data_IF_248613112621
#
_entry.id   IF_248613112621
#
_cell.length_a   1.000
_cell.length_b   1.000
_cell.length_c   1.000
_cell.angle_alpha   90.00
_cell.angle_beta   90.00
_cell.angle_gamma   90.00
#
_symmetry.space_group_name_H-M   'P 1'
#
loop_
_entity.id
_entity.type
_entity.pdbx_description
1 polymer ?
#
# COMPACT_ATOMS: atom_id res chain seq x y z
N UNK A 1 3.85 20.39 -19.61
CA UNK A 1 4.51 20.18 -20.49
C UNK A 1 5.99 20.50 -20.34
N UNK A 2 6.69 19.76 -20.11
CA UNK A 2 8.46 20.18 -20.18
C UNK A 2 9.08 19.58 -20.68
N UNK A 3 9.75 20.55 -21.42
CA UNK A 3 10.91 20.05 -22.64
C UNK A 3 12.33 19.41 -22.08
N UNK A 4 12.48 18.26 -22.58
CA UNK A 4 13.59 17.72 -21.93
C UNK A 4 15.29 18.52 -22.50
N UNK A 5 15.34 18.86 -23.55
CA UNK A 5 16.16 19.94 -24.04
C UNK A 5 15.71 21.30 -25.04
N UNK A 6 15.15 22.49 -24.02
CA UNK A 6 14.20 23.56 -24.84
C UNK A 6 15.98 24.10 -25.96
N UNK A 7 16.91 24.00 -25.86
CA UNK A 7 17.87 24.57 -26.62
C UNK A 7 17.67 23.96 -28.32
N UNK A 8 17.30 22.62 -28.42
CA UNK A 8 16.90 21.81 -29.68
C UNK A 8 15.80 22.68 -30.61
N UNK A 9 14.78 23.37 -29.79
CA UNK A 9 13.57 24.28 -30.54
C UNK A 9 14.63 25.76 -31.19
N UNK A 10 16.07 25.91 -30.94
CA UNK A 10 16.44 26.96 -31.69
C UNK A 10 17.03 26.64 -33.01
N UNK A 11 17.16 25.32 -33.45
CA UNK A 11 16.96 24.38 -34.68
C UNK A 11 15.82 24.89 -35.61
N UNK A 12 14.62 25.44 -34.87
CA UNK A 12 13.37 26.12 -35.88
C UNK A 12 13.98 27.41 -36.55
N UNK A 13 14.63 28.07 -36.02
CA UNK A 13 15.22 28.84 -36.21
C UNK A 13 15.73 28.61 -37.92
N UNK A 14 16.47 28.19 -38.01
CA UNK A 14 17.23 27.21 -39.52
C UNK A 14 16.26 27.20 -40.40
N UNK A 15 14.72 26.80 -40.02
CA UNK A 15 14.01 26.37 -41.36
C UNK A 15 14.16 27.40 -42.13
N UNK A 16 13.56 28.62 -41.72
CA UNK A 16 13.42 29.90 -42.63
C UNK A 16 14.44 29.88 -43.56
N UNK A 17 16.01 30.06 -42.77
CA UNK A 17 17.34 30.22 -43.89
C UNK A 17 17.17 29.31 -45.14
N UNK A 18 17.46 27.26 -44.52
CA UNK A 18 17.20 26.73 -45.11
C UNK A 18 16.50 26.77 -46.40
N UNK A 19 14.95 27.27 -45.85
CA UNK A 19 14.19 27.33 -47.14
C UNK A 19 14.36 28.52 -48.31
N UNK A 20 14.77 29.39 -47.67
CA UNK A 20 15.47 30.35 -48.40
C UNK A 20 16.71 30.21 -49.62
N UNK A 21 17.82 29.27 -48.95
CA UNK A 21 18.95 28.63 -49.86
C UNK A 21 18.03 27.82 -50.84
N UNK A 22 17.07 27.45 -50.27
CA UNK A 22 16.59 26.10 -51.28
C UNK A 22 15.70 26.34 -52.05
N UNK A 23 15.05 27.58 -52.35
CA UNK A 23 14.23 28.57 -53.67
C UNK A 23 15.28 29.32 -54.00
N UNK A 24 16.37 29.64 -53.53
CA UNK A 24 17.23 30.22 -54.37
C UNK A 24 18.21 29.57 -55.38
N UNK A 25 18.39 28.22 -54.83
CA UNK A 25 19.56 27.00 -55.72
C UNK A 25 18.31 26.28 -56.91
N UNK A 26 17.15 26.71 -56.57
CA UNK A 26 16.19 26.34 -58.04
C UNK A 26 16.63 27.08 -59.22
N UNK A 27 18.20 27.53 -59.54
CA UNK A 27 18.20 27.47 -60.67
C UNK A 27 18.76 26.43 -61.25
N UNK A 28 17.68 25.95 -62.11
CA UNK A 28 17.93 24.28 -62.63
C UNK A 28 19.08 24.53 -63.52
N UNK A 29 19.47 23.44 -63.79
CA UNK A 29 20.55 23.17 -65.53
C UNK A 29 20.09 23.38 -66.29
N UNK A 30 20.45 24.78 -66.79
CA UNK A 30 19.84 25.19 -68.38
C UNK A 30 20.53 24.09 -69.52
N UNK A 31 19.67 23.25 -70.48
CA UNK A 31 19.78 23.14 -71.49
C UNK A 31 19.52 23.86 -72.24
N UNK A 32 20.48 23.85 -73.62
CA UNK A 32 20.39 25.04 -74.27
C UNK A 32 19.64 24.17 -75.58
N UNK A 33 18.26 24.41 -75.66
CA UNK A 33 17.57 23.77 -77.16
C UNK A 33 17.18 25.28 -78.06
N UNK A 34 17.44 24.54 -79.28
CA UNK A 34 17.66 25.14 -80.43
C UNK A 34 16.33 25.85 -80.62
N UNK A 35 15.52 25.67 -80.24
CA UNK A 35 13.79 26.30 -80.36
C UNK A 35 12.61 25.87 -79.09
N UNK A 36 12.22 26.56 -78.60
CA UNK A 36 11.13 26.71 -77.22
C UNK A 36 9.72 26.80 -78.03
N UNK A 37 9.48 26.97 -79.38
CA UNK A 37 8.39 27.28 -79.51
C UNK A 37 6.90 26.25 -79.49
N UNK A 38 7.51 25.17 -79.57
CA UNK A 38 6.26 23.77 -79.28
C UNK A 38 5.70 23.05 -78.06
N UNK A 39 7.46 23.54 -77.05
CA UNK A 39 7.01 23.37 -75.81
C UNK A 39 6.65 23.92 -74.75
N UNK A 40 6.47 25.60 -75.44
CA UNK A 40 5.20 27.08 -74.73
C UNK A 40 3.66 26.28 -74.86
N UNK A 41 3.52 25.36 -75.78
CA UNK A 41 2.07 25.13 -76.24
C UNK A 41 1.66 24.55 -75.19
N UNK A 42 2.72 23.33 -74.32
CA UNK A 42 2.07 21.85 -73.34
C UNK A 42 1.49 22.56 -72.28
N UNK A 43 0.20 22.31 -72.50
CA UNK A 43 -0.32 22.10 -71.05
C UNK A 43 0.68 21.86 -69.64
N UNK A 44 0.72 22.53 -68.10
CA UNK A 44 1.13 22.13 -67.56
C UNK A 44 0.64 21.09 -66.49
N UNK A 45 2.00 20.10 -66.78
CA UNK A 45 1.15 18.83 -65.87
C UNK A 45 0.95 19.18 -64.40
N UNK A 46 -0.11 18.59 -63.90
CA UNK A 46 -0.64 18.33 -62.42
C UNK A 46 0.65 18.08 -61.63
N UNK A 47 1.84 17.12 -61.99
CA UNK A 47 2.78 17.24 -61.44
C UNK A 47 4.03 18.53 -61.16
N UNK A 48 3.94 19.06 -62.05
CA UNK A 48 4.65 20.56 -61.87
C UNK A 48 3.85 20.94 -60.86
N UNK A 49 3.23 21.58 -60.60
CA UNK A 49 1.97 22.09 -59.85
C UNK A 49 2.40 21.37 -58.33
N UNK A 50 3.05 20.41 -58.21
CA UNK A 50 2.55 19.73 -56.91
C UNK A 50 4.29 19.45 -56.49
N UNK A 51 5.34 20.63 -57.52
CA UNK A 51 6.88 20.29 -56.83
C UNK A 51 7.22 21.41 -56.29
N UNK A 52 6.28 22.30 -55.30
CA UNK A 52 6.31 23.39 -54.30
C UNK A 52 6.33 22.53 -53.01
N UNK A 53 5.12 21.32 -53.04
CA UNK A 53 4.28 20.76 -52.25
C UNK A 53 5.70 19.54 -51.60
N UNK A 54 6.78 19.78 -52.51
CA UNK A 54 7.75 18.54 -51.79
C UNK A 54 8.41 19.26 -51.00
N UNK A 55 9.01 20.53 -51.16
CA UNK A 55 9.56 21.32 -50.68
C UNK A 55 8.77 21.77 -49.07
N UNK A 56 7.42 21.79 -49.31
CA UNK A 56 6.96 21.93 -47.71
C UNK A 56 6.66 20.93 -47.02
N UNK A 57 6.51 19.46 -47.46
CA UNK A 57 6.66 18.37 -46.92
C UNK A 57 8.00 18.15 -46.27
N UNK A 58 9.38 18.33 -46.93
CA UNK A 58 10.36 17.81 -45.96
C UNK A 58 11.05 19.19 -45.34
N UNK A 59 10.41 20.20 -45.33
CA UNK A 59 10.55 21.70 -44.02
C UNK A 59 9.68 20.86 -42.72
N UNK A 60 8.50 20.11 -43.50
CA UNK A 60 7.51 19.96 -41.81
C UNK A 60 8.08 18.62 -41.58
N UNK A 61 8.52 17.70 -42.19
CA UNK A 61 9.89 16.58 -41.39
C UNK A 61 10.41 17.05 -41.20
N UNK A 62 11.35 17.67 -41.49
CA UNK A 62 12.42 18.48 -40.99
C UNK A 62 11.91 19.11 -38.70
N UNK A 63 10.92 20.38 -39.71
CA UNK A 63 10.12 20.79 -37.93
C UNK A 63 9.96 19.75 -37.03
N UNK A 64 9.41 18.33 -37.71
CA UNK A 64 8.64 17.36 -36.95
C UNK A 64 10.01 16.54 -35.87
N UNK A 65 10.80 16.69 -36.50
CA UNK A 65 12.33 15.74 -36.46
C UNK A 65 12.82 16.37 -34.90
N UNK A 66 12.90 18.40 -35.27
CA UNK A 66 13.39 19.23 -34.16
C UNK A 66 12.55 19.55 -33.24
N UNK A 67 11.16 19.12 -33.28
CA UNK A 67 10.07 18.64 -32.35
C UNK A 67 10.50 17.36 -31.44
N UNK A 68 10.46 16.58 -32.19
CA UNK A 68 11.19 15.13 -32.04
C UNK A 68 12.23 15.50 -30.88
N UNK A 69 13.35 15.77 -31.38
CA UNK A 69 14.43 16.10 -30.53
C UNK A 69 14.02 16.76 -29.27
N UNK A 70 13.56 17.89 -29.22
CA UNK A 70 13.13 18.38 -27.86
C UNK A 70 12.66 17.03 -26.88
N UNK A 71 12.20 16.25 -27.28
CA UNK A 71 11.62 15.24 -26.43
C UNK A 71 10.32 15.94 -25.36
N UNK A 72 9.47 16.57 -25.96
CA UNK A 72 8.28 16.53 -24.90
C UNK A 72 8.09 15.78 -24.10
N UNK A 73 8.53 16.00 -22.41
CA UNK A 73 7.48 14.91 -21.89
C UNK A 73 6.41 15.52 -21.37
N UNK A 74 5.01 14.36 -21.21
CA UNK A 74 4.40 14.81 -20.36
C UNK A 74 4.72 14.48 -19.07
N UNK A 75 5.47 15.20 -18.13
CA UNK A 75 5.70 14.95 -16.94
C UNK A 75 3.95 14.73 -16.34
N UNK A 76 4.01 13.58 -15.87
CA UNK A 76 3.01 13.19 -15.12
C UNK A 76 4.00 13.88 -13.94
N UNK A 77 3.45 15.15 -13.42
CA UNK A 77 3.94 15.57 -12.14
C UNK A 77 3.38 13.88 -11.23
N UNK A 78 3.74 13.08 -10.88
CA UNK A 78 3.60 12.49 -9.59
C UNK A 78 4.38 13.36 -8.71
N UNK A 79 2.70 13.80 -8.28
CA UNK A 79 2.63 15.01 -7.15
C UNK A 79 3.71 13.64 -6.43
N UNK A 80 4.82 13.31 -5.77
CA UNK A 80 5.39 12.61 -4.62
C UNK A 80 4.59 13.74 -3.42
N UNK A 81 3.18 13.22 -3.03
CA UNK A 81 3.14 13.60 -1.78
C UNK A 81 3.91 12.39 -0.98
N UNK A 82 4.65 13.14 -0.12
CA UNK A 82 5.90 12.18 1.19
C UNK A 82 4.51 11.88 1.96
N UNK A 83 4.09 10.60 1.40
CA UNK A 83 2.85 9.71 2.24
C UNK A 83 3.47 9.45 3.53
N UNK A 84 2.81 10.10 4.47
CA UNK A 84 3.13 9.72 5.98
C UNK A 84 2.17 8.35 6.20
N UNK A 85 2.93 7.59 7.18
CA UNK A 85 1.37 6.58 6.99
C UNK A 85 1.52 6.46 8.66
N UNK A 86 0.89 5.44 8.99
CA UNK A 86 0.98 4.64 9.81
C UNK A 86 1.42 2.86 9.63
N UNK A 87 2.36 2.38 10.56
CA UNK A 87 3.02 0.86 10.29
C UNK A 87 1.82 0.18 11.38
N UNK A 88 1.27 -0.69 10.98
CA UNK A 88 0.50 -1.80 11.85
C UNK A 88 0.64 -3.05 11.50
N UNK A 89 1.11 -4.06 12.21
CA UNK A 89 0.99 -5.26 12.61
C UNK A 89 -0.69 -5.88 13.15
N UNK A 90 -1.35 -6.04 12.29
CA UNK A 90 -2.40 -7.39 12.99
C UNK A 90 -2.02 -8.37 13.19
N UNK A 91 -2.06 -8.82 14.48
CA UNK A 91 -1.77 -10.60 14.90
C UNK A 91 -2.77 -10.72 15.31
N UNK A 92 -3.07 -11.92 14.90
CA UNK A 92 -4.43 -12.83 14.46
C UNK A 92 -3.95 -14.10 15.20
N UNK A 93 -5.37 -14.36 16.38
CA UNK A 93 -5.34 -16.14 16.66
C UNK A 93 -5.80 -16.97 16.23
N UNK A 94 -5.31 -18.02 16.04
CA UNK A 94 -5.93 -18.73 14.74
C UNK A 94 -5.91 -20.53 15.62
N UNK A 95 -5.95 -20.57 16.84
CA UNK A 95 -5.65 -21.62 17.94
C UNK A 95 -7.57 -21.75 18.00
N UNK A 96 -7.35 -22.85 18.30
CA UNK A 96 -8.50 -23.96 18.38
C UNK A 96 -9.99 -23.58 19.15
N UNK A 97 -9.73 -22.55 19.86
CA UNK A 97 -10.95 -21.79 20.99
C UNK A 97 -11.56 -20.56 20.08
N UNK A 98 -11.13 -19.93 18.73
CA UNK A 98 -11.10 -19.12 17.82
C UNK A 98 -11.95 -19.91 16.83
N UNK A 99 -12.47 -21.01 17.02
CA UNK A 99 -13.66 -21.88 16.26
C UNK A 99 -14.97 -21.49 17.06
N UNK A 100 -15.09 -20.97 18.22
CA UNK A 100 -16.45 -20.67 19.04
C UNK A 100 -16.78 -19.41 17.74
N UNK A 101 -18.00 -19.80 18.56
CA UNK A 101 -19.48 -19.10 17.26
C UNK A 101 -19.33 -17.78 17.99
N UNK A 102 -20.04 -16.54 16.87
CA UNK A 102 -20.23 -15.39 17.75
C UNK A 102 -21.03 -15.06 17.07
N UNK A 103 -21.52 -13.79 17.70
CA UNK A 103 -22.70 -13.47 16.76
C UNK A 103 -22.50 -11.94 15.69
N UNK A 104 -22.61 -12.33 14.40
CA UNK A 104 -22.79 -11.28 13.63
C UNK A 104 -23.33 -10.58 12.32
N UNK A 105 -24.15 -9.51 13.27
CA UNK A 105 -25.42 -9.30 12.76
C UNK A 105 -26.66 -10.33 12.66
N UNK A 106 -26.72 -10.88 13.64
CA UNK A 106 -27.70 -11.85 13.30
C UNK A 106 -27.29 -12.93 12.74
N UNK A 107 -25.97 -13.24 11.85
CA UNK A 107 -25.53 -14.51 11.76
C UNK A 107 -24.62 -15.00 12.43
N UNK A 108 -24.97 -16.34 12.58
CA UNK A 108 -23.93 -17.04 13.44
C UNK A 108 -22.68 -17.50 12.38
N UNK A 109 -21.35 -16.57 13.26
CA UNK A 109 -19.93 -17.72 12.58
C UNK A 109 -18.49 -17.73 13.40
N UNK A 110 -17.85 -18.26 12.89
CA UNK A 110 -16.37 -18.35 13.92
C UNK A 110 -16.13 -17.39 14.56
N UNK A 111 -15.52 -17.28 15.44
CA UNK A 111 -14.56 -16.15 16.01
C UNK A 111 -13.38 -15.42 14.98
N UNK A 112 -12.74 -16.17 14.45
CA UNK A 112 -11.62 -16.16 13.03
C UNK A 112 -12.34 -15.42 12.23
N UNK A 113 -13.86 -16.06 11.94
CA UNK A 113 -14.03 -15.68 10.47
C UNK A 113 -15.02 -13.98 10.77
N UNK A 114 -15.05 -13.67 11.98
CA UNK A 114 -16.15 -12.40 12.66
C UNK A 114 -14.79 -11.34 12.50
N UNK A 115 -13.42 -11.53 13.20
CA UNK A 115 -11.75 -11.02 13.49
C UNK A 115 -11.80 -10.73 11.69
N UNK A 116 -11.48 -11.70 10.56
CA UNK A 116 -11.14 -11.81 9.19
C UNK A 116 -12.04 -10.43 8.20
N UNK A 117 -13.56 -10.49 8.68
CA UNK A 117 -14.11 -9.40 8.32
C UNK A 117 -14.21 -8.14 8.89
N UNK A 118 -13.93 -8.28 9.44
CA UNK A 118 -13.89 -7.37 10.77
C UNK A 118 -12.46 -6.21 10.10
N UNK A 119 -11.65 -7.02 10.46
CA UNK A 119 -10.23 -6.71 9.35
C UNK A 119 -10.50 -6.28 8.17
N UNK A 120 -10.77 -7.25 7.07
CA UNK A 120 -10.93 -6.53 5.76
C UNK A 120 -11.75 -5.54 5.56
N UNK A 121 -13.02 -5.21 6.70
CA UNK A 121 -13.60 -3.52 6.55
C UNK A 121 -12.55 -2.91 7.16
N UNK A 122 -11.48 -2.74 8.31
CA UNK A 122 -10.62 -1.75 8.24
C UNK A 122 -9.89 -1.84 7.32
N UNK A 123 -9.42 -2.61 6.23
CA UNK A 123 -8.50 -2.09 5.61
C UNK A 123 -8.67 -1.37 4.24
N UNK A 124 -9.95 -2.35 3.93
CA UNK A 124 -10.41 -1.92 2.72
C UNK A 124 -11.47 -0.65 2.64
N UNK A 125 -11.48 -0.21 3.94
CA UNK A 125 -12.98 0.73 4.28
C UNK A 125 -14.28 -0.12 3.90
N UNK A 126 -15.43 -0.07 4.77
CA UNK A 126 -16.19 -0.35 4.64
C UNK A 126 -17.93 0.15 4.65
N UNK A 127 -18.76 0.10 4.05
CA UNK A 127 -20.25 1.06 4.09
C UNK A 127 -20.64 1.19 5.32
N UNK A 128 -19.98 0.75 6.50
CA UNK A 128 -20.75 0.53 8.26
C UNK A 128 -19.79 1.81 8.62
N UNK A 129 -19.44 2.56 8.10
CA UNK A 129 -18.14 3.88 8.56
C UNK A 129 -16.58 3.72 9.28
N UNK A 130 -16.18 2.61 8.12
CA UNK A 130 -14.51 2.36 8.14
C UNK A 130 -13.94 3.10 7.24
N UNK A 131 -13.33 3.86 7.20
CA UNK A 131 -13.07 4.72 5.94
C UNK A 131 -12.12 4.18 5.11
N UNK A 132 -11.38 3.06 5.67
CA UNK A 132 -10.28 2.62 5.01
C UNK A 132 -9.03 2.88 4.97
N UNK A 133 -7.72 2.18 5.27
CA UNK A 133 -6.65 2.36 5.17
C UNK A 133 -5.21 2.79 3.97
N UNK A 134 -5.67 3.50 2.93
CA UNK A 134 -4.96 3.28 1.53
C UNK A 134 -3.46 3.64 1.76
N UNK A 135 -2.96 4.63 2.43
CA UNK A 135 -1.86 4.89 2.56
C UNK A 135 -0.97 4.39 3.82
N UNK A 136 -1.27 3.44 5.10
CA UNK A 136 -0.61 2.75 5.88
C UNK A 136 0.00 1.57 5.54
N UNK A 137 1.37 1.07 5.88
CA UNK A 137 1.50 -0.12 5.90
C UNK A 137 1.40 -1.11 7.02
N UNK A 138 0.54 -2.12 6.20
CA UNK A 138 -0.09 -3.07 7.14
C UNK A 138 0.29 -4.44 6.92
N UNK A 139 0.78 -5.28 7.91
CA UNK A 139 1.45 -6.23 7.81
C UNK A 139 0.17 -7.69 8.38
N UNK A 140 0.16 -8.84 8.83
CA UNK A 140 -0.58 -9.96 9.12
C UNK A 140 0.33 -10.81 9.86
N UNK A 141 0.45 -11.16 11.38
CA UNK A 141 1.26 -11.84 11.88
C UNK A 141 0.14 -12.90 12.39
N UNK A 142 -0.50 -14.67 12.04
CA UNK A 142 -0.59 -15.47 12.41
C UNK A 142 -0.21 -16.09 13.62
N UNK A 143 -0.95 -16.67 14.47
CA UNK A 143 -0.37 -17.54 15.91
C UNK A 143 -0.88 -18.60 16.77
N UNK A 144 -0.33 -19.12 16.87
CA UNK A 144 -1.31 -20.31 17.75
C UNK A 144 -0.11 -20.59 18.92
N UNK A 145 0.47 -21.65 18.87
CA UNK A 145 1.71 -22.50 19.25
C UNK A 145 2.99 -21.84 19.04
N UNK A 146 2.88 -21.44 17.91
CA UNK A 146 4.42 -20.29 17.45
C UNK A 146 3.52 -19.29 16.27
N UNK A 147 4.42 -18.59 16.12
CA UNK A 147 3.93 -17.32 15.54
C UNK A 147 4.33 -17.13 14.06
N UNK A 148 4.05 -16.38 13.12
CA UNK A 148 4.14 -16.46 11.61
C UNK A 148 3.79 -15.33 11.02
N UNK A 149 4.76 -14.62 10.02
CA UNK A 149 4.14 -13.53 9.10
C UNK A 149 3.87 -14.10 8.54
N UNK A 150 2.17 -14.09 8.48
CA UNK A 150 1.48 -14.38 6.82
C UNK A 150 1.58 -13.20 6.09
N UNK A 151 1.84 -12.18 6.26
CA UNK A 151 2.27 -11.52 5.13
C UNK A 151 2.89 -10.29 5.50
N UNK A 152 3.93 -9.95 5.00
CA UNK A 152 4.99 -8.32 5.32
C UNK A 152 4.04 -7.76 5.44
N UNK A 153 5.10 -6.46 6.29
CA UNK A 153 4.33 -5.06 6.01
C UNK A 153 4.14 -4.45 4.78
N UNK A 154 3.26 -4.27 4.04
CA UNK A 154 2.76 -3.33 2.66
C UNK A 154 1.77 -2.42 2.29
N UNK A 155 2.21 -1.77 1.53
CA UNK A 155 1.17 -0.44 1.08
C UNK A 155 -0.16 -0.77 0.11
N UNK A 156 0.65 -2.35 -0.36
CA UNK A 156 -0.60 -2.87 -1.17
C UNK A 156 -1.78 -3.98 -1.07
N UNK A 157 -2.77 -3.58 -0.39
CA UNK A 157 -3.39 -4.53 0.68
C UNK A 157 -4.39 -5.32 -0.06
N UNK A 158 -3.93 -5.32 -0.95
CA UNK A 158 -4.73 -6.73 -1.82
C UNK A 158 -4.32 -7.89 -1.64
N UNK A 159 -2.83 -7.84 -1.42
CA UNK A 159 -2.13 -9.08 -0.74
C UNK A 159 -2.18 -9.34 0.18
N UNK A 160 -2.81 -8.55 1.18
CA UNK A 160 -3.00 -9.08 2.94
C UNK A 160 -4.06 -9.29 2.71
N UNK A 161 -5.33 -8.57 1.86
CA UNK A 161 -6.81 -9.54 2.11
C UNK A 161 -6.64 -10.51 1.72
N UNK A 162 -6.24 -10.95 0.50
CA UNK A 162 -6.02 -12.66 0.11
C UNK A 162 -5.33 -13.53 0.98
N UNK A 163 -4.38 -13.39 2.05
CA UNK A 163 -3.78 -13.97 2.85
C UNK A 163 -4.70 -13.71 4.50
N UNK A 164 -5.54 -12.72 4.47
CA UNK A 164 -6.11 -13.11 5.55
C UNK A 164 -7.23 -13.62 4.81
N UNK A 165 -7.64 -13.94 4.18
CA UNK A 165 -8.64 -14.73 3.74
C UNK A 165 -8.50 -16.29 3.69
N UNK A 166 -7.57 -16.45 3.21
CA UNK A 166 -6.70 -18.12 3.36
C UNK A 166 -6.26 -18.20 4.68
N UNK A 167 -6.29 -17.00 5.84
CA UNK A 167 -5.77 -17.72 7.01
C UNK A 167 -6.84 -18.95 7.85
N UNK A 168 -6.67 -19.80 8.19
CA UNK A 168 -7.41 -21.00 8.78
C UNK A 168 -6.80 -21.39 10.04
N UNK A 169 -8.12 -21.65 10.84
CA UNK A 169 -7.28 -22.85 12.27
C UNK A 169 -6.66 -23.33 12.21
N UNK A 170 -6.28 -23.79 13.21
CA UNK A 170 -5.30 -25.10 13.34
C UNK A 170 -5.85 -26.10 13.70
N UNK A 171 -5.89 -27.12 12.76
CA UNK A 171 -6.09 -28.39 12.80
C UNK A 171 -5.51 -29.72 13.55
N UNK A 172 -4.59 -29.03 13.50
CA UNK A 172 -3.44 -30.31 14.30
C UNK A 172 -3.46 -29.96 15.92
N UNK A 173 -3.72 -30.85 16.22
CA UNK A 173 -3.05 -30.77 18.15
C UNK A 173 -1.83 -30.17 18.35
N UNK A 174 -0.85 -30.93 18.37
CA UNK A 174 0.27 -30.33 17.82
C UNK A 174 1.23 -29.04 18.01
N UNK A 175 -0.36 -28.32 16.86
CA UNK A 175 0.19 -26.88 16.99
C UNK A 175 -0.70 -25.90 17.32
N UNK A 176 -1.83 -26.61 18.20
CA UNK A 176 -2.29 -25.92 19.13
C UNK A 176 -1.92 -25.46 20.33
N UNK A 177 -2.17 -24.07 20.49
CA UNK A 177 -1.72 -23.13 21.90
C UNK A 177 -1.79 -21.54 21.63
N UNK A 178 -1.88 -21.01 22.17
CA UNK A 178 -1.96 -19.39 22.28
C UNK A 178 -0.58 -18.62 22.79
N UNK A 179 0.23 -18.57 22.26
CA UNK A 179 1.80 -17.93 21.96
C UNK A 179 1.87 -16.39 21.71
N UNK A 180 1.34 -15.55 22.50
CA UNK A 180 1.04 -14.12 23.10
C UNK A 180 2.22 -13.52 22.62
N UNK A 181 3.12 -13.89 23.78
CA UNK A 181 4.47 -13.26 23.74
C UNK A 181 5.18 -13.38 22.25
N UNK A 182 5.16 -14.47 22.05
CA UNK A 182 6.29 -14.66 20.52
C UNK A 182 5.92 -13.85 19.31
N UNK A 183 4.29 -14.01 19.75
CA UNK A 183 3.77 -12.95 18.51
C UNK A 183 4.03 -11.45 18.41
N UNK A 184 3.88 -11.06 20.04
CA UNK A 184 4.10 -9.53 20.23
C UNK A 184 5.63 -9.40 19.90
N UNK A 185 6.39 -10.25 20.03
CA UNK A 185 7.83 -9.96 19.85
C UNK A 185 8.27 -10.07 18.06
N UNK A 186 7.67 -10.87 17.80
CA UNK A 186 7.74 -11.03 16.42
C UNK A 186 7.30 -9.92 15.89
N UNK A 187 5.79 -8.90 15.66
CA UNK A 187 5.27 -8.41 15.62
C UNK A 187 6.15 -6.47 15.69
N UNK A 188 6.73 -6.69 16.80
CA UNK A 188 7.13 -5.37 17.61
C UNK A 188 9.08 -5.62 16.32
N UNK A 189 9.40 -6.42 16.64
CA UNK A 189 10.73 -6.75 15.50
C UNK A 189 10.52 -6.33 13.97
N UNK A 190 8.89 -7.03 13.44
CA UNK A 190 9.06 -6.35 12.04
C UNK A 190 8.73 -5.17 11.75
N UNK A 191 8.00 -4.15 12.47
CA UNK A 191 7.95 -2.90 12.69
C UNK A 191 8.85 -2.21 13.15
N UNK A 192 9.80 -2.61 12.86
CA UNK A 192 11.18 -1.54 13.81
C UNK A 192 12.00 -2.01 12.96
N UNK A 193 12.35 -3.52 12.01
CA UNK A 193 13.12 -3.22 10.78
C UNK A 193 12.68 -2.73 10.18
N UNK A 194 11.68 -2.57 9.66
CA UNK A 194 10.52 -1.86 8.73
C UNK A 194 10.74 -0.24 8.41
N UNK A 195 10.78 0.17 10.01
CA UNK A 195 11.53 1.71 10.31
C UNK A 195 12.96 1.71 9.73
N UNK A 196 13.55 0.89 10.11
CA UNK A 196 15.29 0.93 9.68
C UNK A 196 15.14 0.93 8.23
N UNK A 197 14.66 0.07 7.63
CA UNK A 197 14.51 -0.05 6.08
C UNK A 197 14.54 1.01 5.29
N UNK A 198 12.84 1.85 5.62
CA UNK A 198 12.88 3.23 5.24
C UNK A 198 13.78 4.30 5.56
N UNK A 199 14.08 4.31 6.92
CA UNK A 199 15.30 5.52 6.67
C UNK A 199 15.95 4.68 6.23
N UNK A 200 16.60 4.08 6.09
CA UNK A 200 17.98 3.92 5.07
C UNK A 200 17.86 4.02 3.67
N UNK A 201 16.58 3.66 2.74
CA UNK A 201 16.32 4.01 1.68
C UNK A 201 16.05 5.57 1.74
N UNK A 202 15.54 6.31 2.87
CA UNK A 202 15.28 7.40 2.52
C UNK A 202 16.58 8.55 2.88
N UNK A 203 17.28 8.22 3.24
CA UNK A 203 18.65 8.49 3.11
C UNK A 203 19.69 8.12 1.58
N UNK A 204 19.61 7.04 1.52
CA UNK A 204 20.16 6.75 0.36
C UNK A 204 19.69 7.78 -0.62
N UNK A 205 18.30 7.70 -0.70
CA UNK A 205 18.02 8.98 -1.65
C UNK A 205 18.03 10.32 -1.80
N UNK A 206 18.09 10.71 -0.78
CA UNK A 206 19.04 11.83 -0.25
C UNK A 206 20.41 12.06 -0.52
N UNK A 207 21.08 11.65 -0.74
CA UNK A 207 22.38 11.19 -1.02
C UNK A 207 23.00 10.88 -2.54
N UNK A 208 22.09 10.53 -3.25
CA UNK A 208 22.24 10.42 -4.14
C UNK A 208 21.87 11.66 -5.09
N UNK A 209 20.91 12.46 -4.46
CA UNK A 209 20.34 13.72 -4.89
C UNK A 209 20.77 14.73 -4.44
N UNK A 210 22.12 14.88 -3.80
CA UNK A 210 22.44 16.06 -3.46
C UNK A 210 23.55 16.88 -4.35
N UNK A 211 23.14 16.61 -5.77
CA UNK A 211 24.31 17.40 -7.07
C UNK A 211 22.53 17.65 -7.72
N UNK A 212 21.39 17.70 -7.71
CA UNK A 212 20.68 18.18 -8.32
C UNK A 212 19.51 19.43 -7.35
N UNK A 213 18.90 20.38 -8.19
CA UNK A 213 18.26 21.26 -7.61
C UNK A 213 16.77 20.19 -7.06
N UNK A 214 16.35 19.61 -7.44
CA UNK A 214 15.20 18.72 -7.03
C UNK A 214 15.60 17.52 -6.31
N UNK A 215 16.12 17.63 -4.76
CA UNK A 215 15.59 17.01 -4.04
C UNK A 215 14.67 16.18 -4.03
N UNK A 216 14.69 14.84 -4.43
CA UNK A 216 13.43 14.09 -4.26
C UNK A 216 12.98 13.71 -2.73
N UNK A 217 11.89 13.96 -2.23
CA UNK A 217 11.40 14.10 -0.97
C UNK A 217 10.98 12.58 -0.34
N UNK A 218 11.55 12.21 0.86
CA UNK A 218 11.29 10.80 1.29
C UNK A 218 9.89 10.43 1.01
N UNK A 219 9.61 9.20 0.17
CA UNK A 219 8.92 8.69 -0.33
C UNK A 219 7.64 7.94 0.64
N UNK A 220 8.28 7.67 1.53
CA UNK A 220 7.48 7.22 2.64
C UNK A 220 7.76 7.84 4.10
N UNK A 221 7.23 7.83 5.14
CA UNK A 221 7.31 8.13 6.68
C UNK A 221 6.34 7.71 7.63
N UNK A 222 7.04 6.43 8.33
CA UNK A 222 6.26 5.89 9.49
C UNK A 222 6.05 7.24 10.54
N UNK A 223 5.32 7.79 10.49
CA UNK A 223 4.83 8.38 11.61
C UNK A 223 4.40 7.50 13.25
N UNK A 224 3.74 6.70 13.02
CA UNK A 224 3.47 5.91 14.04
C UNK A 224 3.48 4.11 13.87
N UNK A 225 3.78 3.69 14.83
CA UNK A 225 4.07 2.25 14.96
C UNK A 225 2.88 1.67 16.28
N UNK A 226 1.96 1.03 15.30
CA UNK A 226 0.83 0.28 16.33
C UNK A 226 1.01 -1.80 15.89
N UNK A 227 0.10 -2.69 17.11
CA UNK A 227 -0.03 -3.63 16.86
C UNK A 227 -1.38 -3.87 17.52
N UNK A 228 -2.03 -4.35 16.33
CA UNK A 228 -2.94 -4.90 17.04
C UNK A 228 -3.57 -6.23 17.41
N UNK A 229 -3.47 -6.21 18.51
CA UNK A 229 -3.57 -7.92 18.91
C UNK A 229 -5.18 -8.27 19.08
N UNK A 230 -5.39 -9.49 18.54
CA UNK A 230 -6.66 -10.03 18.69
C UNK A 230 -6.49 -11.81 19.12
N UNK A 231 -6.96 -11.85 20.06
CA UNK A 231 -7.07 -13.11 20.68
C UNK A 231 -8.40 -13.31 21.62
N UNK A 232 -8.36 -14.50 22.24
CA UNK A 232 -9.92 -15.20 22.73
C UNK A 232 -9.36 -16.62 23.67
N UNK A 233 -7.77 -16.18 24.06
CA UNK A 233 -7.09 -17.45 25.26
C UNK A 233 -6.29 -16.45 25.77
N UNK A 234 -5.56 -17.08 26.89
CA UNK A 234 -4.26 -16.89 27.75
C UNK A 234 -3.29 -17.10 27.08
N UNK A 235 -1.96 -16.61 27.35
CA UNK A 235 -0.65 -17.30 27.03
C UNK A 235 -0.59 -18.10 27.69
N UNK A 236 -0.08 -19.71 26.70
CA UNK A 236 0.02 -20.57 27.69
C UNK A 236 1.15 -21.90 26.57
N UNK A 237 1.68 -20.90 25.88
CA UNK A 237 2.97 -21.22 24.83
C UNK A 237 3.83 -20.15 24.47
N UNK A 238 4.76 -20.91 23.61
CA UNK A 238 5.75 -19.50 23.56
C UNK A 238 7.27 -19.60 24.29
N UNK A 239 8.70 -18.96 23.64
CA UNK A 239 9.48 -18.82 24.30
C UNK A 239 9.70 -17.49 25.17
N UNK A 240 8.98 -16.31 24.63
CA UNK A 240 8.90 -15.07 25.41
C UNK A 240 7.66 -14.76 26.11
N UNK A 241 8.29 -14.36 27.07
CA UNK A 241 7.42 -13.92 28.32
C UNK A 241 6.75 -12.34 28.17
N UNK A 242 4.89 -12.82 28.07
CA UNK A 242 4.12 -11.71 26.84
C UNK A 242 4.37 -10.09 27.74
N UNK A 243 4.80 -10.28 28.61
CA UNK A 243 5.47 -8.77 29.43
C UNK A 243 6.67 -8.07 29.37
N UNK A 244 7.37 -8.97 28.63
CA UNK A 244 8.65 -8.68 28.28
C UNK A 244 8.92 -8.84 26.71
N UNK A 245 8.03 -9.62 25.76
CA UNK A 245 7.71 -8.75 24.75
C UNK A 245 7.02 -7.49 24.24
N UNK A 246 6.33 -6.77 25.87
CA UNK A 246 5.74 -5.85 25.27
C UNK A 246 6.30 -4.60 25.87
N UNK A 247 7.53 -5.16 27.07
CA UNK A 247 8.69 -3.96 27.16
C UNK A 247 9.45 -3.73 26.02
N UNK A 248 9.58 -4.62 24.73
CA UNK A 248 10.39 -4.41 23.83
C UNK A 248 9.80 -3.20 22.97
N UNK A 249 8.09 -3.58 22.94
CA UNK A 249 7.55 -2.79 21.78
C UNK A 249 7.72 -1.15 22.38
N UNK A 250 7.44 -1.06 24.09
CA UNK A 250 7.71 -0.06 24.53
C UNK A 250 9.19 1.20 24.43
N UNK A 251 10.13 0.02 24.25
CA UNK A 251 11.40 0.68 24.48
C UNK A 251 11.49 1.11 22.74
N UNK A 252 10.88 0.44 21.62
CA UNK A 252 10.38 1.24 20.54
C UNK A 252 9.58 1.90 19.97
N UNK A 253 9.13 2.41 20.71
CA UNK A 253 7.91 3.27 20.83
C UNK A 253 6.62 2.48 20.08
N UNK A 254 6.26 1.11 20.23
CA UNK A 254 5.15 1.18 19.45
C UNK A 254 4.08 0.57 20.42
N UNK A 255 3.06 1.10 19.72
CA UNK A 255 1.70 0.96 20.82
C UNK A 255 0.89 -0.51 20.15
N UNK A 256 0.61 -0.77 21.67
CA UNK A 256 -0.24 -1.92 21.45
C UNK A 256 -1.46 -2.29 22.11
N UNK A 257 -2.19 -2.53 21.20
CA UNK A 257 -3.98 -2.59 21.24
C UNK A 257 -4.42 -3.71 21.27
N UNK A 258 -4.72 -4.72 22.43
CA UNK A 258 -5.38 -5.66 22.98
C UNK A 258 -6.64 -5.89 22.63
N UNK A 259 -7.20 -6.88 21.97
CA UNK A 259 -8.71 -6.95 21.92
C UNK A 259 -9.03 -8.71 22.16
N UNK A 260 -9.58 -8.88 23.47
CA UNK A 260 -10.42 -9.77 23.70
C UNK A 260 -10.99 -10.08 23.17
N UNK A 261 -11.51 -11.42 22.42
CA UNK A 261 -12.83 -11.67 21.94
C UNK A 261 -13.52 -13.19 22.37
N UNK A 262 -14.86 -12.30 22.65
CA UNK A 262 -15.51 -13.42 22.78
C UNK A 262 -16.38 -12.81 24.58
N UNK A 263 -17.72 -13.40 24.22
CA UNK A 263 -18.94 -12.94 25.15
C UNK A 263 -18.16 -13.98 26.84
N UNK A 264 -18.58 -13.53 27.73
CA UNK A 264 -18.18 -13.39 29.38
C UNK A 264 -18.98 -14.99 29.27
N UNK A 265 -19.50 -16.00 28.63
CA UNK A 265 -20.19 -16.82 28.52
C UNK A 265 -20.15 -18.02 27.24
N UNK A 266 -18.73 -18.37 27.10
CA UNK A 266 -19.09 -19.32 25.62
C UNK A 266 -19.85 -20.47 26.07
N UNK A 267 -20.61 -21.09 24.89
CA UNK A 267 -21.30 -22.31 25.13
C UNK A 267 -20.53 -23.40 24.43
N UNK A 268 -20.14 -24.13 24.75
CA UNK A 268 -19.66 -25.71 23.82
C UNK A 268 -20.60 -26.39 23.67
N UNK A 269 -21.16 -26.71 22.66
CA UNK A 269 -22.19 -27.97 21.83
C UNK A 269 -21.28 -29.17 21.75
N UNK A 270 -21.81 -30.17 23.23
CA UNK A 270 -21.66 -31.43 23.23
C UNK A 270 -22.67 -32.60 22.34
N UNK A 271 -22.04 -32.60 21.60
CA UNK A 271 -23.25 -34.30 20.83
C UNK A 271 -23.30 -35.46 21.99
N UNK A 272 -24.06 -35.59 22.75
CA UNK A 272 -24.48 -36.84 23.61
C UNK A 272 -25.87 -37.39 23.00
N UNK A 273 -25.42 -38.70 23.39
CA UNK A 273 -26.64 -39.95 22.69
C UNK A 273 -28.14 -39.72 22.89
N UNK A 274 -27.86 -38.32 23.86
CA UNK A 274 -29.73 -38.08 24.48
C UNK A 274 -29.71 -36.81 23.45
N UNK A 275 -29.05 -36.21 22.53
CA UNK A 275 -28.86 -34.70 22.01
C UNK A 275 -27.73 -33.63 21.83
N UNK A 276 -28.09 -33.07 21.40
CA UNK A 276 -26.91 -31.60 21.53
C UNK A 276 -27.41 -30.98 23.01
N UNK A 277 -26.30 -30.57 23.85
CA UNK A 277 -26.40 -29.72 24.73
C UNK A 277 -25.54 -28.74 25.23
N UNK A 278 -25.91 -27.11 24.97
CA UNK A 278 -24.60 -26.23 25.50
C UNK A 278 -24.52 -26.64 26.77
N UNK A 279 -22.97 -26.60 26.76
CA UNK A 279 -22.49 -26.36 28.13
C UNK A 279 -21.54 -25.23 28.49
N UNK A 280 -21.95 -24.49 29.46
CA UNK A 280 -21.21 -23.39 29.94
C UNK A 280 -19.67 -24.05 29.58
N UNK A 281 -18.79 -22.91 29.53
CA UNK A 281 -17.02 -23.73 29.30
C UNK A 281 -16.81 -22.41 30.16
N UNK A 282 -15.86 -22.01 31.15
CA UNK A 282 -14.94 -21.05 31.54
C UNK A 282 -14.72 -20.69 30.31
N UNK A 283 -14.65 -19.17 29.82
CA UNK A 283 -13.54 -18.47 29.02
C UNK A 283 -11.88 -18.32 29.82
N UNK A 284 -11.00 -18.80 28.88
CA UNK A 284 -10.13 -18.75 29.23
C UNK A 284 -8.95 -17.34 29.22
N UNK A 285 -9.20 -16.27 28.72
CA UNK A 285 -9.06 -14.76 28.61
C UNK A 285 -8.40 -14.39 29.59
N UNK A 286 -7.28 -14.01 29.49
CA UNK A 286 -6.07 -13.34 30.28
C UNK A 286 -6.19 -11.72 30.58
N UNK A 287 -7.66 -10.79 30.68
CA UNK A 287 -7.95 -9.41 30.45
C UNK A 287 -6.89 -8.74 30.89
N UNK A 288 -6.47 -9.36 32.10
CA UNK A 288 -5.49 -8.75 33.31
C UNK A 288 -4.08 -8.63 32.64
N UNK A 289 -3.67 -10.16 31.89
CA UNK A 289 -2.72 -9.23 31.40
C UNK A 289 -2.50 -8.39 29.65
N UNK A 290 -3.52 -8.87 29.11
CA UNK A 290 -3.83 -8.29 28.21
C UNK A 290 -4.08 -6.39 28.09
N UNK A 291 -4.36 -6.06 29.45
CA UNK A 291 -5.32 -4.66 29.71
C UNK A 291 -3.14 -4.28 30.24
N UNK A 292 -2.43 -4.94 31.06
CA UNK A 292 -1.47 -4.69 31.28
C UNK A 292 -0.54 -4.38 30.06
N UNK A 293 -0.26 -5.41 28.99
CA UNK A 293 0.59 -5.49 27.65
C UNK A 293 0.14 -3.70 27.09
N UNK A 294 -1.33 -3.90 27.26
CA UNK A 294 -1.69 -2.28 26.61
C UNK A 294 -1.53 -1.30 27.36
N UNK A 295 -1.69 -0.98 28.31
CA UNK A 295 -1.48 0.26 28.87
C UNK A 295 -0.10 0.71 29.24
N UNK A 296 0.98 -0.38 29.06
CA UNK A 296 2.31 -0.35 29.32
C UNK A 296 2.98 0.46 28.19
N UNK A 297 2.53 0.09 27.10
CA UNK A 297 2.77 0.24 25.75
C UNK A 297 1.84 1.94 25.12
N UNK A 298 1.18 2.41 25.99
CA UNK A 298 0.22 3.43 25.64
C UNK A 298 -0.99 3.61 24.68
N UNK A 299 -1.16 2.15 24.70
CA UNK A 299 -2.24 1.73 23.76
C UNK A 299 -3.64 1.43 24.42
N UNK A 300 -4.86 0.58 24.26
CA UNK A 300 -5.72 0.32 25.06
C UNK A 300 -6.20 -1.18 25.00
N UNK A 301 -6.86 -1.46 26.35
CA UNK A 301 -7.36 -3.37 26.33
C UNK A 301 -9.16 -2.46 25.73
N UNK A 302 -9.46 -3.80 24.92
CA UNK A 302 -11.76 -3.84 24.91
C UNK A 302 -11.66 -5.34 24.53
N UNK A 303 -12.66 -5.76 25.16
CA UNK A 303 -13.37 -6.61 25.04
C UNK A 303 -14.31 -6.96 23.68
N UNK A 304 -14.30 -7.79 22.61
CA UNK A 304 -15.57 -7.43 22.13
C UNK A 304 -16.66 -8.33 22.46
N UNK A 305 -17.34 -8.44 22.30
CA UNK A 305 -18.38 -9.75 22.83
C UNK A 305 -19.29 -10.26 21.66
N UNK A 306 -19.83 -9.52 20.78
CA UNK A 306 -19.79 -9.68 19.06
C UNK A 306 -19.13 -8.49 18.10
N UNK A 307 -19.45 -8.71 16.84
CA UNK A 307 -18.43 -8.44 15.93
C UNK A 307 -18.97 -6.81 15.93
N UNK A 308 -20.18 -6.61 16.12
CA UNK A 308 -20.40 -4.82 16.16
C UNK A 308 -19.03 -4.34 17.34
N UNK A 309 -19.36 -4.68 18.56
CA UNK A 309 -18.85 -4.41 19.12
C UNK A 309 -17.02 -4.24 18.39
N UNK A 310 -16.41 -5.52 18.24
CA UNK A 310 -15.24 -5.24 17.57
C UNK A 310 -14.82 -4.83 16.43
N UNK A 311 -15.95 -4.33 15.96
CA UNK A 311 -16.00 -2.98 14.78
C UNK A 311 -15.25 -1.74 14.80
N UNK A 312 -16.21 -1.38 16.44
CA UNK A 312 -16.41 -0.19 17.22
C UNK A 312 -14.99 -0.13 18.07
N UNK A 313 -14.33 -1.10 18.29
CA UNK A 313 -12.85 -1.10 18.99
C UNK A 313 -12.30 -0.98 17.69
N UNK A 314 -12.24 -1.35 16.86
CA UNK A 314 -11.46 -1.27 15.80
C UNK A 314 -11.16 0.42 15.01
N UNK A 315 -12.58 1.04 14.84
CA UNK A 315 -13.10 2.16 14.67
C UNK A 315 -12.39 3.58 15.08
N UNK A 316 -12.16 3.13 16.89
CA UNK A 316 -11.60 3.92 18.10
C UNK A 316 -10.06 3.75 17.89
N UNK A 317 -9.56 3.12 17.28
CA UNK A 317 -8.12 2.62 16.98
C UNK A 317 -7.83 3.38 15.59
N UNK A 318 -8.62 3.28 14.94
CA UNK A 318 -8.30 4.17 13.65
C UNK A 318 -8.60 5.69 13.79
N UNK A 319 -9.45 6.26 14.93
CA UNK A 319 -9.56 7.41 14.81
C UNK A 319 -8.10 7.91 15.51
N UNK A 320 -7.76 6.88 16.83
CA UNK A 320 -6.57 7.74 17.87
C UNK A 320 -4.83 7.96 16.74
N UNK A 321 -4.63 6.62 16.02
CA UNK A 321 -3.77 6.73 15.23
C UNK A 321 -3.93 7.86 14.20
N UNK A 322 -4.99 8.08 13.43
CA UNK A 322 -4.97 9.32 12.62
C UNK A 322 -4.93 10.86 13.37
N UNK A 323 -5.46 10.51 14.80
CA UNK A 323 -5.50 11.94 15.29
C UNK A 323 -3.50 12.34 15.60
N UNK A 324 -3.27 11.29 16.10
CA UNK A 324 -1.69 11.61 16.63
C UNK A 324 -0.87 11.89 15.57
N UNK A 325 -1.00 11.47 13.83
CA UNK A 325 -0.17 11.76 13.03
C UNK A 325 -0.06 13.03 12.21
N UNK A 326 -1.85 13.89 13.00
CA UNK A 326 -2.28 14.89 12.72
C UNK A 326 -1.45 16.32 13.66
N UNK A 327 -0.97 15.55 15.39
CA UNK A 327 -1.12 16.44 15.82
C UNK A 327 0.34 16.58 16.11
N UNK A 328 1.51 15.67 15.29
CA UNK A 328 2.56 15.76 15.19
C UNK A 328 3.39 17.38 14.07
N UNK A 329 2.24 17.34 13.03
CA UNK A 329 2.15 18.74 11.96
C UNK A 329 2.27 20.01 12.69
#
# INVERSE_FOLDING_TARGET
MQLYSPWALLLLLLLPVLAYVMLRRRRGAAVKFPSLAEVRSCPVSWRQNFRPALLVLRLLCLAFLIVALARPRKGTVLSQMSTEGVAIEAVVDRSSSMKTEMDYYGQTMTRLDAVKRVLADFIEGGEKGLPGRTSDLIGLITFARYADTTCPLVLGHNVLLEFLRQTKLVTMRQEDGTAIGDAIALAAARLKKAEEEILRRNAAMQADSAGTEDAEQPEFEIKSKAIILLTDGRNNMGDYDPLEAAKLAEEWDIKIYTIGIGSGQAYRQVETIMGTFKMPVPQDLDEGLLRTIAERTGGFYSRADDAEALRDIVRRIDEMEKTEVKSVE
#
